data_IF_349000814915
#
_entry.id   IF_349000814915
#
_cell.length_a   1.000
_cell.length_b   1.000
_cell.length_c   1.000
_cell.angle_alpha   90.00
_cell.angle_beta   90.00
_cell.angle_gamma   90.00
#
_symmetry.space_group_name_H-M   'P 1'
#
loop_
_entity.id
_entity.type
_entity.pdbx_description
1 polymer ?
#
# COMPACT_ATOMS: atom_id res chain seq x y z
N UNK A 1 -3.44 -10.07 -1.00
CA UNK A 1 -2.66 -9.57 -2.54
C UNK A 1 -1.61 -8.36 -1.35
N UNK A 2 -0.70 -8.36 -2.01
CA UNK A 2 0.05 -7.27 -1.05
C UNK A 2 1.09 -6.75 -1.59
N UNK A 3 1.40 -5.31 -0.92
CA UNK A 3 2.35 -4.31 -2.20
C UNK A 3 3.29 -3.23 -1.00
N UNK A 4 4.55 -3.06 -1.20
CA UNK A 4 5.12 -2.61 -0.12
C UNK A 4 6.02 -1.47 -0.64
N UNK A 5 5.89 -0.32 -0.12
CA UNK A 5 5.67 1.38 -0.02
C UNK A 5 6.90 1.45 0.17
N UNK A 6 8.00 2.07 -0.02
CA UNK A 6 8.98 3.26 0.76
C UNK A 6 9.00 4.22 0.52
N UNK A 7 9.56 5.17 1.55
CA UNK A 7 9.83 6.44 1.55
C UNK A 7 10.66 6.45 0.52
N UNK A 8 10.29 8.24 -0.04
CA UNK A 8 11.56 8.55 -1.30
C UNK A 8 12.34 9.32 -0.76
N UNK A 9 12.33 9.87 0.60
CA UNK A 9 13.12 10.63 1.37
C UNK A 9 13.52 9.31 2.92
N UNK A 10 14.14 10.34 3.49
CA UNK A 10 14.18 10.17 4.93
C UNK A 10 13.27 9.94 5.72
N UNK A 11 12.68 9.62 6.61
CA UNK A 11 11.69 8.98 7.61
C UNK A 11 11.12 8.60 8.70
N UNK A 12 10.74 8.55 9.30
CA UNK A 12 10.81 8.32 10.18
C UNK A 12 9.37 6.64 10.40
N UNK A 13 9.25 5.40 11.36
CA UNK A 13 8.32 4.75 11.05
C UNK A 13 6.63 5.27 11.63
N UNK A 14 7.31 6.44 12.24
CA UNK A 14 5.28 6.89 12.44
C UNK A 14 5.06 7.67 11.30
N UNK A 15 5.74 8.17 10.44
CA UNK A 15 5.45 9.39 9.46
C UNK A 15 4.80 8.27 8.24
N UNK A 16 5.07 6.91 7.92
CA UNK A 16 4.57 6.43 6.94
C UNK A 16 3.22 6.14 6.89
N UNK A 17 2.18 5.64 8.10
CA UNK A 17 1.05 5.84 8.12
C UNK A 17 0.16 6.99 7.86
N UNK A 18 0.91 8.24 8.64
CA UNK A 18 -0.09 9.47 7.76
C UNK A 18 0.09 10.06 6.31
N UNK A 19 1.14 9.58 6.06
CA UNK A 19 1.53 9.55 4.40
C UNK A 19 0.50 9.09 3.50
N UNK A 20 0.39 7.30 4.19
CA UNK A 20 -0.73 6.48 3.48
C UNK A 20 -2.15 7.10 3.52
N UNK A 21 -2.64 7.84 4.08
CA UNK A 21 -4.23 8.58 4.67
C UNK A 21 -5.04 8.66 3.54
N UNK A 22 -4.38 9.72 3.17
CA UNK A 22 -5.27 10.77 1.91
C UNK A 22 -5.48 9.58 0.95
N UNK A 23 -4.72 8.84 0.19
CA UNK A 23 -5.33 7.45 -0.35
C UNK A 23 -6.43 6.47 -0.18
N UNK A 24 -6.06 6.33 1.41
CA UNK A 24 -6.85 5.20 1.85
C UNK A 24 -8.47 6.46 1.43
N UNK A 25 -8.58 7.14 2.38
CA UNK A 25 -9.40 8.23 2.37
C UNK A 25 -10.16 8.29 0.79
N UNK A 26 -9.51 8.32 -0.61
CA UNK A 26 -9.81 8.58 -1.81
C UNK A 26 -10.43 6.82 -2.24
N UNK A 27 -9.63 6.16 -1.48
CA UNK A 27 -10.05 4.74 -1.84
C UNK A 27 -11.63 4.43 -1.61
N UNK A 28 -11.54 5.70 -0.18
CA UNK A 28 -13.34 4.75 0.43
C UNK A 28 -12.78 4.30 1.76
N UNK A 29 -12.11 3.85 1.92
CA UNK A 29 -11.34 2.71 3.24
C UNK A 29 -12.18 3.18 4.65
N UNK A 30 -13.01 3.09 5.30
CA UNK A 30 -13.65 2.94 6.58
C UNK A 30 -12.07 2.31 7.31
N UNK A 31 -11.51 3.25 8.30
CA UNK A 31 -10.48 3.16 9.41
C UNK A 31 -11.33 2.67 10.17
N UNK A 32 -11.01 1.21 10.85
CA UNK A 32 -11.13 0.45 11.82
C UNK A 32 -10.19 0.86 12.83
N UNK A 33 -8.75 0.42 12.81
CA UNK A 33 -8.34 1.25 13.83
C UNK A 33 -6.87 1.73 12.94
N UNK A 34 -6.27 2.90 14.11
CA UNK A 34 -4.76 3.69 13.45
C UNK A 34 -3.72 3.61 14.50
N UNK A 35 -3.15 3.34 14.55
CA UNK A 35 -1.57 3.45 15.31
C UNK A 35 -0.50 4.25 14.82
N UNK A 36 0.37 3.96 15.65
CA UNK A 36 1.88 4.84 14.85
C UNK A 36 2.42 4.13 14.01
N UNK A 37 2.41 2.82 13.56
CA UNK A 37 3.18 2.01 13.08
C UNK A 37 2.22 0.32 12.24
N UNK A 38 0.87 0.81 12.56
CA UNK A 38 -0.04 -0.41 12.28
C UNK A 38 -1.66 0.65 11.38
N UNK A 39 -2.01 0.24 10.71
CA UNK A 39 -3.86 0.79 10.59
C UNK A 39 -4.46 -0.62 10.27
N UNK A 40 -5.29 -0.54 9.95
CA UNK A 40 -6.60 -1.72 9.70
C UNK A 40 -8.12 -0.92 9.10
N UNK A 41 -8.19 -1.26 8.14
CA UNK A 41 -9.78 -0.74 7.49
C UNK A 41 -10.47 -1.88 6.80
N UNK A 42 -11.27 -0.83 6.46
CA UNK A 42 -12.53 -2.25 5.87
C UNK A 42 -12.92 -1.21 4.04
N UNK A 43 -12.46 -2.01 2.91
CA UNK A 43 -13.78 -1.38 1.98
C UNK A 43 -14.40 -1.74 1.18
N UNK A 44 -16.08 -1.22 0.85
CA UNK A 44 -16.99 -2.05 0.15
C UNK A 44 -16.82 -1.99 -1.00
N UNK A 45 -16.37 -3.10 -1.83
CA UNK A 45 -16.40 -2.59 -3.42
C UNK A 45 -17.59 -3.33 -4.00
N UNK A 46 -18.84 -1.82 -4.65
CA UNK A 46 -19.59 -2.19 -5.63
C UNK A 46 -19.52 -2.77 -6.47
N UNK A 47 -20.72 -3.09 -7.21
CA UNK A 47 -21.79 -3.53 -6.73
C UNK A 47 -22.14 -4.85 -6.14
N UNK A 48 -21.33 -5.54 -5.97
CA UNK A 48 -21.29 -6.62 -5.40
C UNK A 48 -21.33 -6.89 -4.22
N UNK A 49 -20.70 -5.51 -2.65
CA UNK A 49 -20.87 -5.30 -1.77
C UNK A 49 -19.36 -5.72 -0.98
N UNK A 50 -18.61 -6.51 -1.52
CA UNK A 50 -17.36 -7.62 -1.35
C UNK A 50 -16.71 -6.52 -0.28
N UNK A 51 -16.44 -6.68 0.93
CA UNK A 51 -15.54 -6.53 2.10
C UNK A 51 -13.95 -6.85 1.58
N UNK A 52 -13.55 -6.05 1.33
CA UNK A 52 -12.09 -6.05 1.39
C UNK A 52 -11.48 -5.55 2.83
N UNK A 53 -10.91 -5.99 3.32
CA UNK A 53 -10.32 -5.67 4.54
C UNK A 53 -8.62 -5.16 4.05
N UNK A 54 -8.11 -3.67 4.49
CA UNK A 54 -6.82 -3.34 4.38
C UNK A 54 -6.24 -3.06 5.68
N UNK A 55 -5.02 -4.19 5.54
CA UNK A 55 -3.97 -3.88 6.95
C UNK A 55 -2.54 -2.56 5.97
N UNK A 56 -2.03 -2.42 7.18
CA UNK A 56 -0.81 -1.64 6.72
C UNK A 56 0.41 -1.60 7.71
N UNK A 57 1.12 -2.42 8.12
CA UNK A 57 2.04 -2.09 8.73
C UNK A 57 3.27 -1.45 8.53
N UNK A 58 4.03 -0.67 9.45
CA UNK A 58 5.32 -0.24 9.10
C UNK A 58 6.22 -1.33 9.56
N UNK A 59 7.51 -1.62 9.31
CA UNK A 59 8.34 -2.70 8.93
C UNK A 59 9.90 -2.09 8.99
N UNK A 60 10.44 -2.08 10.07
CA UNK A 60 12.12 -1.51 10.21
C UNK A 60 13.01 -2.57 9.83
N UNK A 61 13.47 -1.50 9.23
CA UNK A 61 14.54 -2.10 7.54
C UNK A 61 15.33 -1.14 7.98
N UNK A 62 17.55 -2.28 7.62
CA UNK A 62 18.11 -1.16 7.76
C UNK A 62 18.66 -0.39 7.00
N UNK A 63 17.90 -0.22 5.53
CA UNK A 63 18.01 1.24 5.07
C UNK A 63 16.69 2.18 4.94
N UNK A 64 16.03 1.74 6.17
CA UNK A 64 14.76 3.01 6.23
C UNK A 64 13.39 2.12 6.35
N UNK A 65 12.47 2.57 7.06
CA UNK A 65 11.29 1.81 7.27
C UNK A 65 10.37 1.67 5.71
N UNK A 66 9.75 0.45 5.74
CA UNK A 66 8.98 0.04 4.58
C UNK A 66 7.74 0.03 5.20
N UNK A 67 6.83 0.20 4.32
CA UNK A 67 5.53 -0.25 4.97
C UNK A 67 4.73 -1.06 3.52
N UNK A 68 4.53 -2.18 4.59
CA UNK A 68 3.26 -3.32 3.61
C UNK A 68 2.10 -3.07 4.50
N UNK A 69 1.52 -3.40 2.74
CA UNK A 69 -0.19 -3.03 2.84
C UNK A 69 -0.22 -4.54 2.19
N UNK A 70 -1.42 -4.86 2.68
CA UNK A 70 -2.12 -5.97 2.98
C UNK A 70 -3.64 -6.13 2.33
N UNK A 71 -3.97 -6.91 1.61
CA UNK A 71 -5.55 -6.78 0.72
C UNK A 71 -6.16 -8.03 0.76
N UNK A 72 -6.80 -8.28 1.94
CA UNK A 72 -8.10 -9.76 1.68
C UNK A 72 -9.18 -9.41 1.85
N UNK A 73 -10.01 -10.55 1.39
CA UNK A 73 -11.32 -10.73 1.11
C UNK A 73 -11.72 -12.33 0.78
N UNK A 74 -13.16 -12.35 1.24
CA UNK A 74 -13.96 -13.25 1.04
C UNK A 74 -13.93 -14.11 -0.64
N UNK A 75 -13.21 -13.52 -1.37
CA UNK A 75 -13.13 -13.65 -3.51
C UNK A 75 -12.49 -15.17 -3.38
N UNK A 76 -13.05 -16.06 -4.06
CA UNK A 76 -13.12 -16.88 -4.41
C UNK A 76 -11.84 -16.75 -5.26
N UNK A 77 -10.81 -17.39 -5.27
CA UNK A 77 -9.39 -17.54 -5.91
C UNK A 77 -9.43 -18.28 -6.95
N UNK A 78 -10.63 -18.82 -7.65
CA UNK A 78 -10.75 -19.51 -8.54
C UNK A 78 -10.64 -18.91 -10.01
N UNK A 79 -10.37 -17.72 -9.73
CA UNK A 79 -10.29 -16.73 -11.19
C UNK A 79 -9.28 -15.13 -10.18
N UNK A 80 -8.89 -15.81 -9.58
CA UNK A 80 -7.75 -14.93 -9.14
C UNK A 80 -8.05 -13.47 -8.34
N UNK A 81 -9.18 -13.38 -7.97
CA UNK A 81 -9.61 -12.57 -6.85
C UNK A 81 -9.90 -11.40 -7.85
N UNK A 82 -10.22 -10.84 -8.68
CA UNK A 82 -10.45 -9.82 -9.94
C UNK A 82 -11.15 -8.58 -9.05
N UNK A 83 -11.72 -8.13 -8.11
CA UNK A 83 -12.21 -7.39 -7.09
C UNK A 83 -11.37 -6.97 -6.33
N UNK A 84 -10.77 -7.87 -5.66
CA UNK A 84 -9.70 -7.98 -4.79
C UNK A 84 -8.29 -6.91 -5.54
N UNK A 85 -7.61 -7.69 -6.51
CA UNK A 85 -7.06 -7.20 -7.78
C UNK A 85 -7.22 -5.45 -8.25
N UNK A 86 -8.53 -5.23 -8.30
CA UNK A 86 -9.01 -3.98 -8.96
C UNK A 86 -8.65 -2.78 -7.52
N UNK A 87 -9.15 -3.46 -6.71
CA UNK A 87 -9.05 -2.70 -5.39
C UNK A 87 -7.54 -2.23 -5.12
N UNK A 88 -6.52 -3.49 -4.98
CA UNK A 88 -5.14 -3.10 -5.54
C UNK A 88 -4.61 -2.23 -6.37
N UNK A 89 -4.60 -2.14 -7.51
CA UNK A 89 -4.79 -1.11 -8.56
C UNK A 89 -5.24 -0.22 -8.23
N UNK A 90 -6.51 0.41 -7.95
CA UNK A 90 -7.07 1.84 -7.76
C UNK A 90 -6.08 2.25 -6.57
N UNK A 91 -5.44 1.64 -5.33
CA UNK A 91 -4.59 2.02 -4.34
C UNK A 91 -3.59 2.64 -4.99
N UNK A 92 -2.99 1.67 -5.53
CA UNK A 92 -1.54 2.12 -6.29
C UNK A 92 -1.86 3.42 -7.48
N UNK A 93 -3.23 3.65 -8.10
CA UNK A 93 -3.10 4.87 -9.11
C UNK A 93 -3.63 5.90 -8.18
N UNK A 94 -3.76 5.77 -6.95
CA UNK A 94 -4.30 6.99 -6.15
C UNK A 94 -2.71 7.46 -5.48
N UNK A 95 -1.86 6.51 -5.08
CA UNK A 95 -0.27 7.24 -4.57
C UNK A 95 0.27 8.01 -4.94
N UNK A 96 0.53 7.99 -6.22
CA UNK A 96 1.40 9.58 -7.62
C UNK A 96 0.71 10.68 -6.67
N UNK A 97 -1.06 10.63 -6.26
CA UNK A 97 -1.73 12.07 -6.22
C UNK A 97 -1.99 12.21 -4.93
N UNK A 98 -1.87 11.26 -3.89
CA UNK A 98 -2.53 11.40 -2.46
C UNK A 98 -1.46 10.99 -1.62
N UNK A 99 -0.14 10.09 -1.89
CA UNK A 99 0.57 9.51 -1.19
C UNK A 99 2.06 9.63 -2.37
N UNK A 100 2.31 11.14 -2.11
CA UNK A 100 3.52 10.94 -3.15
C UNK A 100 4.49 10.90 -2.55
N UNK A 101 4.88 11.15 -1.35
CA UNK A 101 5.74 11.01 -0.12
C UNK A 101 6.22 9.16 -0.18
N UNK A 102 5.71 8.13 -0.55
CA UNK A 102 5.44 6.88 -0.67
C UNK A 102 5.87 6.26 -2.43
N UNK A 103 6.64 5.27 -2.84
CA UNK A 103 6.98 4.48 -3.58
C UNK A 103 6.98 3.07 -3.70
N UNK A 104 6.03 2.94 -4.49
CA UNK A 104 5.52 1.19 -5.04
C UNK A 104 7.05 0.58 -5.30
N UNK A 105 7.81 -0.08 -4.41
CA UNK A 105 8.98 -1.21 -4.55
C UNK A 105 8.69 -2.28 -4.76
N UNK A 106 7.78 -2.90 -4.31
CA UNK A 106 7.06 -3.93 -4.42
C UNK A 106 5.50 -4.25 -4.82
N UNK A 107 5.10 -5.32 -5.31
CA UNK A 107 3.88 -5.63 -5.41
C UNK A 107 3.88 -7.45 -5.47
N UNK A 108 2.66 -7.92 -4.90
CA UNK A 108 2.08 -9.57 -4.85
C UNK A 108 1.01 -9.88 -5.49
N UNK A 109 0.74 -9.97 -6.36
CA UNK A 109 -0.33 -10.53 -7.38
C UNK A 109 -0.29 -11.25 -7.78
N UNK A 110 -0.90 -11.76 -9.14
CA UNK A 110 -0.59 -13.25 -10.18
C UNK A 110 0.65 -12.70 -11.35
N UNK A 111 0.43 -11.03 -11.33
CA UNK A 111 1.68 -10.94 -12.48
C UNK A 111 3.13 -10.74 -12.17
N UNK A 112 3.35 -11.65 -10.85
CA UNK A 112 4.66 -11.22 -10.39
C UNK A 112 4.97 -10.43 -9.50
N UNK A 113 6.13 -10.08 -9.01
CA UNK A 113 6.76 -9.05 -8.33
C UNK A 113 7.26 -7.98 -9.53
N UNK A 114 7.04 -6.72 -9.26
CA UNK A 114 7.30 -5.64 -10.21
C UNK A 114 9.14 -6.05 -10.03
N UNK A 115 9.66 -5.56 -11.04
CA UNK A 115 11.30 -5.31 -10.55
C UNK A 115 11.60 -4.12 -9.80
N UNK A 116 12.61 -4.79 -8.61
CA UNK A 116 12.92 -4.07 -7.82
C UNK A 116 13.46 -2.92 -8.29
N UNK A 117 12.91 -1.47 -8.57
CA UNK A 117 13.89 -0.49 -8.46
C UNK A 117 15.19 0.04 -7.60
N UNK A 118 16.13 -0.13 -8.45
CA UNK A 118 17.33 -0.34 -7.54
C UNK A 118 17.49 1.56 -7.40
N UNK A 119 17.42 2.02 -6.27
CA UNK A 119 17.52 3.73 -5.90
C UNK A 119 18.73 3.78 -6.42
N UNK A 120 18.17 5.24 -7.89
CA UNK A 120 19.00 5.68 -8.13
C UNK A 120 20.06 6.05 -7.40
N UNK A 121 21.43 6.35 -7.53
CA UNK A 121 22.64 6.58 -5.91
C UNK A 121 21.46 8.31 -6.60
N UNK A 122 22.02 9.15 -4.97
CA UNK A 122 21.74 10.07 -4.88
C UNK A 122 22.94 10.92 -5.62
N UNK A 123 23.05 12.25 -6.56
CA UNK A 123 23.84 12.81 -7.03
C UNK A 123 24.87 13.16 -5.89
N UNK A 124 25.95 13.09 -6.39
CA UNK A 124 27.02 13.73 -5.52
C UNK A 124 27.23 15.06 -5.51
N UNK A 125 26.95 15.57 -4.67
CA UNK A 125 27.29 16.93 -4.60
C UNK A 125 28.50 17.64 -4.67
N UNK A 126 28.81 17.99 -5.55
CA UNK A 126 30.38 18.88 -6.17
C UNK A 126 30.38 20.35 -5.28
#
# INVERSE_FOLDING_TARGET
MIMVLKPRGPAAEQDLIPVLLPALVQLGTEIDQQGPVHLSGLLRVPPQGLAVQLFADVQPQSDGPELDVVLMSGEAMTKGAPLTRQTLQSLIDLLPLHAAGLELIFRSDRDGPLPRQKRAPAPASR
#
